data_IF_165827580435
#
_entry.id   IF_165827580435
#
_cell.length_a   1.000
_cell.length_b   1.000
_cell.length_c   1.000
_cell.angle_alpha   90.00
_cell.angle_beta   90.00
_cell.angle_gamma   90.00
#
_symmetry.space_group_name_H-M   'P 1'
#
loop_
_entity.id
_entity.type
_entity.pdbx_description
1 polymer ?
#
# COMPACT_ATOMS: atom_id res chain seq x y z
N UNK A 1 -10.75 11.36 -4.97
CA UNK A 1 -10.13 9.81 -4.86
C UNK A 1 -10.32 9.52 -3.64
N UNK A 2 -11.00 8.69 -3.34
CA UNK A 2 -10.97 8.41 -1.73
C UNK A 2 -10.65 6.62 -1.86
N UNK A 3 -10.03 6.03 -2.88
CA UNK A 3 -10.42 4.52 -3.27
C UNK A 3 -9.11 3.76 -2.69
N UNK A 4 -7.97 4.39 -2.32
CA UNK A 4 -6.77 3.28 -2.08
C UNK A 4 -6.92 2.94 -0.52
N UNK A 5 -7.92 3.91 0.38
CA UNK A 5 -7.89 2.58 1.76
C UNK A 5 -8.38 1.94 1.96
N UNK A 6 -9.41 1.82 1.09
CA UNK A 6 -10.19 0.48 1.16
C UNK A 6 -10.14 -0.53 0.37
N UNK A 7 -9.18 -0.54 -0.66
CA UNK A 7 -9.08 -1.32 -1.53
C UNK A 7 -7.49 -2.33 -0.02
N UNK A 8 -7.04 -1.44 0.41
CA UNK A 8 -6.17 -1.86 2.05
C UNK A 8 -6.62 -2.78 2.83
N UNK A 9 -8.11 -2.49 2.66
CA UNK A 9 -8.97 -2.86 3.89
C UNK A 9 -9.39 -4.21 3.35
N UNK A 10 -9.60 -4.15 2.20
CA UNK A 10 -10.01 -5.95 1.24
C UNK A 10 -9.48 -6.65 0.99
N UNK A 11 -7.85 -6.35 0.87
CA UNK A 11 -6.91 -6.98 1.02
C UNK A 11 -6.99 -7.58 2.12
N UNK A 12 -6.64 -6.44 3.40
CA UNK A 12 -6.03 -7.16 4.64
C UNK A 12 -6.93 -8.30 5.33
N UNK A 13 -8.27 -8.02 4.98
CA UNK A 13 -9.35 -9.31 4.86
C UNK A 13 -9.66 -10.47 4.55
N UNK A 14 -8.75 -10.28 3.30
CA UNK A 14 -8.93 -11.65 1.96
C UNK A 14 -7.77 -12.41 2.47
N UNK A 15 -7.00 -12.29 3.13
CA UNK A 15 -5.46 -12.49 3.10
C UNK A 15 -5.21 -13.33 4.29
N UNK A 16 -4.58 -14.53 4.66
CA UNK A 16 -4.49 -15.04 5.52
C UNK A 16 -4.02 -14.57 6.46
N UNK A 17 -3.58 -13.91 7.74
CA UNK A 17 -2.91 -13.54 8.59
C UNK A 17 -1.43 -13.59 8.68
N UNK A 18 -0.89 -14.75 8.54
CA UNK A 18 0.70 -15.01 8.65
C UNK A 18 1.19 -15.01 7.39
N UNK A 19 0.74 -14.33 5.94
CA UNK A 19 1.44 -14.17 4.32
C UNK A 19 2.08 -12.99 4.72
N UNK A 20 3.24 -12.39 4.16
CA UNK A 20 3.64 -11.00 4.01
C UNK A 20 2.79 -11.10 2.58
N UNK A 21 2.98 -9.26 2.47
CA UNK A 21 1.71 -8.43 1.17
C UNK A 21 2.97 -7.44 0.30
N UNK A 22 3.38 -7.65 -0.54
CA UNK A 22 4.14 -7.12 -1.24
C UNK A 22 3.47 -6.06 -2.18
N UNK A 23 3.30 -4.71 -2.30
CA UNK A 23 2.60 -3.63 -2.67
C UNK A 23 3.59 -3.26 -3.76
N UNK A 24 2.95 -3.73 -4.74
CA UNK A 24 4.23 -2.38 -6.13
C UNK A 24 3.26 -1.51 -6.71
N UNK A 25 3.79 -0.14 -6.83
CA UNK A 25 2.90 1.14 -7.24
C UNK A 25 3.92 1.83 -8.24
N UNK A 26 3.58 2.24 -9.41
CA UNK A 26 3.75 2.59 -10.44
C UNK A 26 4.34 4.53 -10.64
N UNK A 27 3.14 4.70 -9.62
CA UNK A 27 2.83 6.45 -9.53
C UNK A 27 2.30 6.86 -8.51
N UNK A 28 3.25 6.85 -7.36
CA UNK A 28 2.70 7.53 -5.85
C UNK A 28 2.98 9.21 -6.18
N UNK A 29 2.54 9.76 -6.79
CA UNK A 29 2.15 11.24 -7.09
C UNK A 29 1.22 11.18 -5.16
N UNK A 30 2.05 11.68 -4.65
CA UNK A 30 2.57 13.05 -3.69
C UNK A 30 1.55 13.80 -2.46
N UNK A 31 0.05 13.17 -3.07
CA UNK A 31 -1.35 12.90 -1.68
C UNK A 31 -1.04 12.24 -0.93
N UNK A 32 -0.15 11.85 -0.08
CA UNK A 32 0.44 11.04 0.91
C UNK A 32 -0.34 11.46 1.87
N UNK A 33 -1.67 10.87 1.73
CA UNK A 33 -2.73 10.98 3.09
C UNK A 33 -1.56 10.50 4.44
N UNK A 34 -1.35 11.38 5.32
CA UNK A 34 -0.76 10.83 6.20
C UNK A 34 -1.44 9.80 7.14
N UNK A 35 -2.59 9.78 7.03
CA UNK A 35 -3.72 8.29 7.25
C UNK A 35 -3.36 7.37 6.37
N UNK A 36 -2.37 7.35 5.52
CA UNK A 36 -2.02 5.48 4.57
C UNK A 36 -0.69 5.20 5.48
N UNK A 37 -0.06 6.31 5.47
CA UNK A 37 1.73 6.08 6.22
C UNK A 37 1.46 6.13 7.75
N UNK A 38 0.53 6.14 8.69
CA UNK A 38 0.54 5.98 9.54
C UNK A 38 -0.27 4.13 9.61
N UNK A 39 -1.13 3.95 9.07
CA UNK A 39 -1.57 2.59 8.78
C UNK A 39 -0.75 1.42 8.06
N UNK A 40 0.37 1.69 7.34
CA UNK A 40 1.50 1.05 6.79
C UNK A 40 2.43 0.68 7.83
N UNK A 41 2.59 1.97 8.48
CA UNK A 41 3.31 2.06 9.68
C UNK A 41 2.65 0.74 11.00
N UNK A 42 1.47 0.41 11.01
CA UNK A 42 0.80 0.10 11.80
C UNK A 42 1.04 -1.70 11.38
N UNK A 43 0.81 -1.93 10.08
CA UNK A 43 0.96 -3.14 9.66
C UNK A 43 2.23 -3.70 9.11
N UNK A 44 3.69 -4.14 9.90
CA UNK A 44 4.65 -4.67 8.90
C UNK A 44 4.84 -5.08 7.89
N UNK A 45 3.72 -6.25 8.13
CA UNK A 45 3.30 -7.17 7.05
C UNK A 45 3.24 -6.24 5.28
N UNK A 46 3.18 -5.21 5.35
CA UNK A 46 2.55 -4.36 3.92
C UNK A 46 3.94 -3.89 3.80
N UNK A 47 4.59 -4.59 2.56
CA UNK A 47 6.20 -3.82 2.04
C UNK A 47 5.48 -3.16 0.77
N UNK A 48 6.01 -2.19 0.47
CA UNK A 48 5.71 -1.20 -0.12
C UNK A 48 6.76 -1.39 -1.15
N UNK A 49 6.96 -1.73 -2.53
CA UNK A 49 8.20 -1.68 -3.57
C UNK A 49 7.56 -0.40 -4.05
N UNK A 50 8.55 -0.02 -4.81
CA UNK A 50 8.42 1.35 -6.30
C UNK A 50 8.92 0.94 -6.86
N UNK A 51 8.49 0.64 -7.88
CA UNK A 51 9.23 1.12 -9.39
C UNK A 51 9.50 2.53 -9.59
N UNK A 52 11.20 2.92 -9.90
CA UNK A 52 11.46 4.23 -10.32
C UNK A 52 10.95 4.50 -11.36
N UNK A 53 10.09 5.89 -11.47
CA UNK A 53 9.32 6.19 -12.64
C UNK A 53 10.61 6.71 -13.48
N UNK A 54 11.48 5.63 -14.41
CA UNK A 54 12.05 5.47 -15.55
C UNK A 54 11.68 3.91 -16.41
N UNK A 55 10.54 4.09 -16.79
CA UNK A 55 10.57 3.63 -18.36
C UNK A 55 9.33 3.81 -18.91
N UNK A 56 9.74 5.44 -19.24
CA UNK A 56 9.39 6.07 -20.65
C UNK A 56 9.85 6.93 -21.20
#
# INVERSE_FOLDING_TARGET
>A
MRQSLNLLKTIDINILEELDLHLVCDRYVTHETATLKKRLLRQPRFHMLFTPASAS
#
